data_IF_250049336000
#
_entry.id   IF_250049336000
#
_cell.length_a   1.000
_cell.length_b   1.000
_cell.length_c   1.000
_cell.angle_alpha   90.00
_cell.angle_beta   90.00
_cell.angle_gamma   90.00
#
_symmetry.space_group_name_H-M   'P 1'
#
loop_
_entity.id
_entity.type
_entity.pdbx_description
1 polymer ?
#
# COMPACT_ATOMS: atom_id res chain seq x y z
N UNK A 1 12.88 -11.71 -4.82
CA UNK A 1 12.39 -12.90 -4.15
C UNK A 1 11.10 -13.36 -4.82
N UNK A 2 10.92 -14.65 -4.92
CA UNK A 2 9.68 -15.18 -5.43
C UNK A 2 8.71 -15.25 -4.26
N UNK A 3 7.75 -14.36 -4.23
CA UNK A 3 6.90 -14.26 -3.08
C UNK A 3 5.43 -14.33 -3.44
N UNK A 4 4.80 -15.41 -3.02
CA UNK A 4 3.38 -15.61 -3.17
C UNK A 4 2.88 -16.37 -1.94
N UNK A 5 1.60 -16.69 -1.92
CA UNK A 5 0.97 -17.43 -0.84
C UNK A 5 -0.47 -17.70 -1.22
N UNK A 6 -1.26 -16.65 -1.17
CA UNK A 6 -2.64 -16.70 -1.56
C UNK A 6 -2.96 -15.41 -2.24
N UNK A 7 -2.47 -15.29 -3.42
CA UNK A 7 -2.65 -14.13 -4.23
C UNK A 7 -3.49 -14.51 -5.41
N UNK A 8 -4.46 -13.71 -5.76
CA UNK A 8 -5.26 -14.01 -6.90
C UNK A 8 -5.02 -13.01 -7.96
N UNK A 9 -4.32 -13.43 -8.92
CA UNK A 9 -4.04 -12.62 -10.03
C UNK A 9 -5.10 -12.90 -11.10
N UNK A 10 -5.92 -11.90 -11.44
CA UNK A 10 -6.93 -12.01 -12.48
C UNK A 10 -6.31 -11.75 -13.85
N UNK A 11 -7.14 -11.56 -14.84
CA UNK A 11 -6.63 -11.27 -16.15
C UNK A 11 -6.82 -9.80 -16.45
N UNK A 12 -5.74 -9.09 -16.48
CA UNK A 12 -5.76 -7.67 -16.72
C UNK A 12 -4.64 -7.01 -15.96
N UNK A 13 -4.46 -7.46 -14.76
CA UNK A 13 -3.45 -6.97 -13.87
C UNK A 13 -2.77 -8.10 -13.13
N UNK A 14 -1.49 -7.95 -12.93
CA UNK A 14 -0.64 -8.92 -12.29
C UNK A 14 -0.29 -8.40 -10.89
N UNK A 15 0.05 -9.30 -9.96
CA UNK A 15 0.38 -8.85 -8.61
C UNK A 15 1.73 -8.22 -8.61
N UNK A 16 1.89 -7.23 -7.83
CA UNK A 16 3.13 -6.52 -7.70
C UNK A 16 3.85 -6.90 -6.46
N UNK A 17 3.34 -7.90 -5.76
CA UNK A 17 3.94 -8.37 -4.52
C UNK A 17 5.30 -8.99 -4.87
N UNK A 18 5.29 -9.76 -5.94
CA UNK A 18 6.50 -10.43 -6.42
C UNK A 18 7.43 -9.42 -7.14
N UNK A 19 6.88 -8.27 -7.50
CA UNK A 19 7.65 -7.23 -8.19
C UNK A 19 8.27 -6.25 -7.23
N UNK A 20 8.00 -6.41 -5.97
CA UNK A 20 8.58 -5.56 -4.96
C UNK A 20 10.05 -5.92 -4.75
N UNK A 21 10.86 -4.91 -4.46
CA UNK A 21 12.28 -5.11 -4.21
C UNK A 21 12.51 -5.81 -2.89
N UNK A 22 11.76 -5.39 -1.87
CA UNK A 22 11.81 -5.96 -0.50
C UNK A 22 13.06 -5.60 0.31
N UNK A 23 14.18 -5.47 -0.34
CA UNK A 23 15.42 -5.21 0.35
C UNK A 23 15.53 -3.73 0.73
N UNK A 24 15.05 -2.87 -0.15
CA UNK A 24 15.15 -1.45 0.10
C UNK A 24 13.86 -0.83 0.59
N UNK A 25 12.92 -1.65 1.08
CA UNK A 25 11.68 -1.11 1.63
C UNK A 25 12.00 -0.20 2.81
N UNK A 26 11.25 0.85 2.95
CA UNK A 26 11.52 1.83 3.95
C UNK A 26 10.26 2.33 4.57
N UNK A 27 10.24 2.44 5.87
CA UNK A 27 9.06 2.85 6.56
C UNK A 27 9.40 3.87 7.63
N UNK A 28 8.79 5.03 7.54
CA UNK A 28 8.98 6.08 8.54
C UNK A 28 8.07 5.88 9.76
N UNK A 29 7.34 4.76 9.78
CA UNK A 29 6.52 4.40 10.94
C UNK A 29 6.39 2.89 11.03
N UNK A 30 5.68 2.28 10.03
CA UNK A 30 5.41 0.80 9.94
C UNK A 30 4.85 0.23 11.21
N UNK A 31 4.18 1.09 12.00
CA UNK A 31 3.67 0.78 13.34
C UNK A 31 4.81 0.83 14.32
N UNK A 32 4.80 1.78 15.22
CA UNK A 32 5.84 1.86 16.24
C UNK A 32 6.02 0.51 17.04
N UNK A 33 4.98 -0.33 17.11
CA UNK A 33 5.09 -1.61 17.80
C UNK A 33 5.00 -2.83 16.82
N UNK A 34 4.80 -2.56 15.55
CA UNK A 34 4.68 -3.62 14.51
C UNK A 34 5.64 -3.41 13.34
N UNK A 35 5.83 -4.43 12.50
CA UNK A 35 6.71 -4.30 11.35
C UNK A 35 5.91 -4.18 10.02
N UNK A 36 6.60 -3.80 8.94
CA UNK A 36 5.98 -3.67 7.59
C UNK A 36 5.49 -5.03 6.96
N UNK A 37 6.34 -6.12 6.93
CA UNK A 37 5.98 -7.44 6.31
C UNK A 37 4.59 -7.95 6.67
N UNK A 38 4.15 -7.57 7.86
CA UNK A 38 2.87 -7.95 8.46
C UNK A 38 1.69 -7.85 7.49
N UNK A 39 1.58 -6.73 6.80
CA UNK A 39 0.42 -6.54 5.94
C UNK A 39 0.75 -6.56 4.47
N UNK A 40 2.01 -6.58 4.13
CA UNK A 40 2.36 -6.51 2.74
C UNK A 40 2.79 -7.87 2.22
N UNK A 41 3.56 -8.59 2.99
CA UNK A 41 3.99 -9.89 2.59
C UNK A 41 2.91 -10.88 2.95
N UNK A 42 2.17 -11.30 1.95
CA UNK A 42 1.03 -12.16 2.15
C UNK A 42 1.40 -13.43 2.79
N UNK A 43 0.70 -13.70 3.85
CA UNK A 43 1.03 -14.79 4.65
C UNK A 43 1.03 -14.39 6.09
N UNK A 44 1.58 -13.22 6.35
CA UNK A 44 1.67 -12.67 7.70
C UNK A 44 0.46 -11.80 8.02
N UNK A 45 -0.33 -11.54 6.98
CA UNK A 45 -1.51 -10.64 6.98
C UNK A 45 -2.66 -11.03 7.93
N UNK A 46 -2.39 -11.82 8.92
CA UNK A 46 -3.41 -12.28 9.82
C UNK A 46 -3.58 -11.33 10.99
N UNK A 47 -4.65 -10.54 10.94
CA UNK A 47 -4.97 -9.65 12.05
C UNK A 47 -5.44 -10.43 13.25
N UNK A 48 -4.47 -10.87 14.01
CA UNK A 48 -4.58 -11.64 15.24
C UNK A 48 -3.22 -11.62 15.87
N UNK A 49 -2.22 -11.94 15.07
CA UNK A 49 -0.86 -11.95 15.53
C UNK A 49 -0.11 -10.72 15.07
N UNK A 50 -0.10 -10.47 13.77
CA UNK A 50 0.62 -9.34 13.24
C UNK A 50 -0.16 -8.65 12.13
N UNK A 51 -0.13 -7.35 12.15
CA UNK A 51 -0.83 -6.50 11.21
C UNK A 51 -0.08 -5.20 11.12
N UNK A 52 -0.38 -4.40 10.11
CA UNK A 52 0.23 -3.09 9.99
C UNK A 52 -0.77 -2.10 10.53
N UNK A 53 -0.36 -1.27 11.41
CA UNK A 53 -1.26 -0.35 12.07
C UNK A 53 -0.64 1.02 12.31
N UNK A 54 -1.44 1.94 12.73
CA UNK A 54 -0.94 3.18 13.19
C UNK A 54 -0.84 3.11 14.70
N UNK A 55 0.37 3.10 15.23
CA UNK A 55 0.59 2.98 16.67
C UNK A 55 0.07 4.21 17.38
N UNK A 56 0.50 5.34 16.90
CA UNK A 56 0.06 6.61 17.43
C UNK A 56 -0.25 7.54 16.27
N UNK A 57 0.60 7.50 15.28
CA UNK A 57 0.47 8.33 14.11
C UNK A 57 -0.41 7.65 13.12
N UNK A 58 -1.58 8.22 12.89
CA UNK A 58 -2.56 7.69 11.93
C UNK A 58 -2.06 7.88 10.51
N UNK A 59 -1.23 8.89 10.35
CA UNK A 59 -0.61 9.19 9.11
C UNK A 59 0.65 8.32 8.95
N UNK A 60 0.59 7.46 7.99
CA UNK A 60 1.59 6.46 7.76
C UNK A 60 2.27 6.66 6.41
N UNK A 61 3.58 6.57 6.42
CA UNK A 61 4.37 6.72 5.21
C UNK A 61 5.16 5.41 5.00
N UNK A 62 4.85 4.71 3.93
CA UNK A 62 5.55 3.48 3.58
C UNK A 62 6.14 3.61 2.16
N UNK A 63 7.44 3.41 2.04
CA UNK A 63 8.11 3.48 0.76
C UNK A 63 8.43 2.10 0.23
N UNK A 64 7.96 1.80 -0.96
CA UNK A 64 8.21 0.53 -1.59
C UNK A 64 8.93 0.71 -2.94
N UNK A 65 10.16 0.20 -3.06
CA UNK A 65 10.85 0.13 -4.32
C UNK A 65 10.53 -1.21 -5.01
N UNK A 66 10.59 -1.25 -6.31
CA UNK A 66 10.29 -2.47 -7.04
C UNK A 66 11.51 -3.04 -7.72
N UNK A 67 11.42 -4.28 -8.08
CA UNK A 67 12.51 -4.93 -8.79
C UNK A 67 12.43 -4.74 -10.29
N UNK A 68 11.25 -4.48 -10.82
CA UNK A 68 11.10 -4.31 -12.25
C UNK A 68 10.17 -3.13 -12.47
N UNK A 69 10.26 -2.51 -13.62
CA UNK A 69 9.41 -1.41 -13.95
C UNK A 69 8.10 -1.89 -14.58
N UNK A 70 7.04 -1.66 -13.88
CA UNK A 70 5.72 -2.05 -14.31
C UNK A 70 4.76 -0.85 -14.21
N UNK A 71 3.54 -0.99 -14.69
CA UNK A 71 2.58 0.07 -14.56
C UNK A 71 1.55 -0.30 -13.52
N UNK A 72 1.29 0.59 -12.57
CA UNK A 72 0.32 0.33 -11.50
C UNK A 72 -1.09 0.51 -12.11
N UNK A 73 -1.95 -0.49 -11.99
CA UNK A 73 -3.26 -0.39 -12.61
C UNK A 73 -4.38 -0.38 -11.58
N UNK A 74 -4.23 -1.16 -10.56
CA UNK A 74 -5.23 -1.29 -9.55
C UNK A 74 -4.60 -1.56 -8.19
N UNK A 75 -5.27 -1.20 -7.15
CA UNK A 75 -4.74 -1.36 -5.83
C UNK A 75 -5.79 -2.05 -4.94
N UNK A 76 -5.33 -2.72 -3.90
CA UNK A 76 -6.20 -3.41 -2.96
C UNK A 76 -5.67 -3.30 -1.54
N UNK A 77 -6.36 -2.56 -0.72
CA UNK A 77 -5.96 -2.38 0.66
C UNK A 77 -7.12 -2.83 1.55
N UNK A 78 -6.83 -3.59 2.58
CA UNK A 78 -7.87 -4.03 3.48
C UNK A 78 -7.52 -3.77 4.92
N UNK A 79 -8.55 -3.61 5.70
CA UNK A 79 -8.45 -3.38 7.10
C UNK A 79 -9.82 -3.47 7.69
N UNK A 80 -10.04 -3.02 8.92
CA UNK A 80 -11.38 -2.93 9.49
C UNK A 80 -12.14 -1.79 8.82
N UNK A 81 -13.45 -1.83 8.86
CA UNK A 81 -14.26 -0.81 8.21
C UNK A 81 -14.05 0.58 8.83
N UNK A 82 -13.88 0.61 10.14
CA UNK A 82 -13.68 1.88 10.85
C UNK A 82 -12.22 2.31 10.86
N UNK A 83 -11.34 1.33 10.90
CA UNK A 83 -9.90 1.59 11.05
C UNK A 83 -9.19 1.45 9.72
N UNK A 84 -9.94 1.44 8.65
CA UNK A 84 -9.32 1.27 7.33
C UNK A 84 -8.80 2.59 6.79
N UNK A 85 -7.70 2.60 6.00
CA UNK A 85 -7.12 3.85 5.47
C UNK A 85 -7.92 4.39 4.27
N UNK A 86 -8.52 5.56 4.43
CA UNK A 86 -9.37 6.10 3.39
C UNK A 86 -8.60 7.05 2.51
N UNK A 87 -7.87 7.96 3.10
CA UNK A 87 -7.13 8.92 2.32
C UNK A 87 -5.79 8.33 1.92
N UNK A 88 -5.76 7.76 0.75
CA UNK A 88 -4.61 7.09 0.23
C UNK A 88 -3.93 7.92 -0.83
N UNK A 89 -2.72 8.28 -0.59
CA UNK A 89 -1.95 8.98 -1.57
C UNK A 89 -0.77 8.17 -1.97
N UNK A 90 -0.38 8.33 -3.18
CA UNK A 90 0.72 7.57 -3.72
C UNK A 90 1.62 8.52 -4.43
N UNK A 91 2.85 8.17 -4.55
CA UNK A 91 3.74 8.89 -5.42
C UNK A 91 4.85 7.99 -5.91
N UNK A 92 4.88 7.84 -7.20
CA UNK A 92 5.85 7.03 -7.86
C UNK A 92 6.89 7.95 -8.50
N UNK A 93 7.93 7.37 -9.10
CA UNK A 93 8.98 8.12 -9.83
C UNK A 93 9.79 8.99 -8.89
N UNK A 94 9.81 8.64 -7.64
CA UNK A 94 10.51 9.42 -6.67
C UNK A 94 11.04 8.52 -5.59
N UNK A 95 12.33 8.33 -5.60
CA UNK A 95 12.96 7.53 -4.59
C UNK A 95 13.30 8.42 -3.41
N UNK A 96 12.78 8.07 -2.25
CA UNK A 96 13.02 8.83 -1.01
C UNK A 96 12.33 10.18 -0.95
N UNK A 97 11.31 10.24 -0.13
CA UNK A 97 10.59 11.45 0.17
C UNK A 97 9.81 11.26 1.45
N UNK A 98 9.98 12.18 2.36
CA UNK A 98 9.23 12.17 3.58
C UNK A 98 7.96 12.98 3.40
N UNK A 99 6.98 12.79 4.29
CA UNK A 99 5.66 13.41 4.14
C UNK A 99 5.66 14.93 4.14
N UNK A 100 6.73 15.54 4.64
CA UNK A 100 6.86 16.99 4.63
C UNK A 100 6.84 17.52 3.17
N UNK A 101 7.44 16.75 2.25
CA UNK A 101 7.51 17.17 0.85
C UNK A 101 6.31 16.69 0.09
N UNK A 102 5.69 15.61 0.57
CA UNK A 102 4.49 15.01 -0.07
C UNK A 102 3.31 16.01 -0.05
N UNK A 103 3.47 17.04 0.73
CA UNK A 103 2.45 18.06 0.88
C UNK A 103 2.59 19.12 -0.21
N UNK A 104 3.77 19.21 -0.81
CA UNK A 104 4.05 20.22 -1.82
C UNK A 104 4.01 19.61 -3.22
N UNK A 105 4.23 18.32 -3.29
CA UNK A 105 4.21 17.59 -4.55
C UNK A 105 2.86 16.94 -4.76
N UNK A 106 2.28 17.08 -5.96
CA UNK A 106 1.02 16.43 -6.31
C UNK A 106 1.21 14.90 -6.35
N UNK A 107 0.36 14.15 -5.61
CA UNK A 107 0.45 12.69 -5.56
C UNK A 107 0.15 12.08 -6.93
N UNK A 108 0.54 10.84 -7.12
CA UNK A 108 0.29 10.13 -8.35
C UNK A 108 -1.20 9.98 -8.53
N UNK A 109 -1.85 9.60 -7.47
CA UNK A 109 -3.25 9.37 -7.45
C UNK A 109 -3.65 9.47 -6.00
N UNK A 110 -4.87 9.82 -5.76
CA UNK A 110 -5.37 9.86 -4.44
C UNK A 110 -6.64 9.04 -4.41
N UNK A 111 -6.59 7.98 -3.66
CA UNK A 111 -7.64 7.05 -3.63
C UNK A 111 -8.36 7.08 -2.32
N UNK A 112 -9.50 6.47 -2.33
CA UNK A 112 -10.35 6.32 -1.17
C UNK A 112 -10.59 4.86 -1.02
N UNK A 113 -10.55 4.39 0.20
CA UNK A 113 -10.84 3.02 0.45
C UNK A 113 -12.33 2.83 0.28
N UNK A 114 -12.71 2.18 -0.78
CA UNK A 114 -14.07 1.90 -1.04
C UNK A 114 -14.46 0.66 -0.25
N UNK A 115 -15.75 0.46 -0.04
CA UNK A 115 -16.19 -0.70 0.71
C UNK A 115 -15.80 -2.00 0.02
N UNK A 116 -15.74 -1.97 -1.30
CA UNK A 116 -15.30 -3.09 -2.09
C UNK A 116 -13.78 -3.32 -1.96
N UNK A 117 -13.02 -2.23 -1.78
CA UNK A 117 -11.55 -2.35 -1.65
C UNK A 117 -11.28 -3.09 -0.37
N UNK A 118 -12.11 -2.78 0.62
CA UNK A 118 -12.08 -3.30 2.00
C UNK A 118 -12.37 -4.85 1.99
N UNK A 119 -12.73 -5.38 0.84
CA UNK A 119 -13.09 -6.78 0.68
C UNK A 119 -12.04 -7.49 -0.14
N UNK A 120 -11.09 -6.72 -0.65
CA UNK A 120 -10.01 -7.29 -1.44
C UNK A 120 -10.25 -7.16 -2.92
N UNK A 121 -10.92 -6.10 -3.32
CA UNK A 121 -11.19 -5.89 -4.72
C UNK A 121 -10.26 -4.82 -5.27
N UNK A 122 -9.46 -5.16 -6.31
CA UNK A 122 -8.56 -4.23 -6.99
C UNK A 122 -9.33 -3.04 -7.58
N UNK A 123 -9.11 -1.88 -7.04
CA UNK A 123 -9.73 -0.67 -7.54
C UNK A 123 -8.77 -0.03 -8.52
N UNK A 124 -9.25 0.36 -9.67
CA UNK A 124 -8.38 0.95 -10.66
C UNK A 124 -8.15 2.42 -10.39
N UNK A 125 -6.92 2.83 -10.52
CA UNK A 125 -6.49 4.20 -10.31
C UNK A 125 -5.98 4.80 -11.62
N UNK A 126 -5.40 6.02 -11.58
CA UNK A 126 -4.96 6.69 -12.82
C UNK A 126 -3.73 6.02 -13.45
N UNK A 127 -4.02 5.07 -14.32
CA UNK A 127 -3.02 4.28 -15.03
C UNK A 127 -2.26 5.15 -16.03
N UNK A 128 -2.89 6.25 -16.41
CA UNK A 128 -2.31 7.20 -17.36
C UNK A 128 -1.03 7.85 -16.80
N UNK A 129 -0.92 7.90 -15.48
CA UNK A 129 0.24 8.50 -14.87
C UNK A 129 1.27 7.43 -14.54
N UNK A 130 0.81 6.27 -14.15
CA UNK A 130 1.69 5.17 -13.84
C UNK A 130 2.16 4.48 -15.11
N UNK A 131 3.30 4.92 -15.60
CA UNK A 131 3.88 4.37 -16.79
C UNK A 131 5.18 3.68 -16.45
N UNK A 132 5.93 4.31 -15.58
CA UNK A 132 7.17 3.78 -15.07
C UNK A 132 7.08 3.67 -13.61
N UNK A 133 7.14 2.48 -13.07
CA UNK A 133 7.17 2.35 -11.65
C UNK A 133 8.40 1.58 -11.20
N UNK A 134 9.39 2.29 -10.72
CA UNK A 134 10.53 1.67 -10.02
C UNK A 134 10.39 1.90 -8.53
N UNK A 135 9.66 2.93 -8.19
CA UNK A 135 9.46 3.32 -6.84
C UNK A 135 8.01 3.72 -6.63
N UNK A 136 7.48 3.43 -5.48
CA UNK A 136 6.14 3.84 -5.13
C UNK A 136 6.07 4.10 -3.64
N UNK A 137 5.72 5.29 -3.27
CA UNK A 137 5.56 5.57 -1.89
C UNK A 137 4.07 5.67 -1.59
N UNK A 138 3.65 5.00 -0.54
CA UNK A 138 2.28 5.00 -0.12
C UNK A 138 2.16 5.87 1.11
N UNK A 139 1.40 6.92 0.99
CA UNK A 139 1.17 7.81 2.09
C UNK A 139 -0.30 7.81 2.46
N UNK A 140 -0.58 7.20 3.55
CA UNK A 140 -1.94 7.17 4.05
C UNK A 140 -2.06 8.08 5.26
N UNK A 141 -2.82 9.13 5.12
CA UNK A 141 -2.88 10.14 6.17
C UNK A 141 -4.14 10.11 7.00
N UNK A 142 -5.21 9.55 6.45
CA UNK A 142 -6.47 9.56 7.15
C UNK A 142 -7.20 8.26 6.96
N UNK A 143 -8.01 7.89 7.91
CA UNK A 143 -8.74 6.65 7.85
C UNK A 143 -10.22 6.87 7.62
N UNK A 144 -10.90 5.78 7.35
CA UNK A 144 -12.30 5.73 6.97
C UNK A 144 -13.21 6.55 7.87
N UNK A 145 -13.24 6.24 9.13
CA UNK A 145 -14.21 6.86 10.01
C UNK A 145 -13.58 7.95 10.90
N UNK A 146 -12.31 8.27 10.65
CA UNK A 146 -11.62 9.22 11.50
C UNK A 146 -11.52 8.66 12.90
N UNK A 147 -11.14 7.42 12.98
CA UNK A 147 -11.16 6.66 14.22
C UNK A 147 -9.83 6.77 14.98
N UNK A 148 -8.96 7.69 14.55
CA UNK A 148 -7.63 7.93 15.16
C UNK A 148 -6.64 6.77 14.90
N UNK A 149 -7.10 5.57 15.09
CA UNK A 149 -6.28 4.41 14.87
C UNK A 149 -6.66 3.76 13.53
N UNK A 150 -5.65 3.37 12.80
CA UNK A 150 -5.80 2.77 11.52
C UNK A 150 -5.17 1.38 11.58
N UNK A 151 -5.81 0.42 10.98
CA UNK A 151 -5.31 -0.92 10.92
C UNK A 151 -5.38 -1.43 9.50
N UNK A 152 -4.33 -2.04 9.07
CA UNK A 152 -4.23 -2.58 7.77
C UNK A 152 -3.98 -4.09 7.88
N UNK A 153 -4.82 -4.86 7.21
CA UNK A 153 -4.70 -6.30 7.19
C UNK A 153 -3.78 -6.73 6.08
N UNK A 154 -4.01 -6.20 4.90
CA UNK A 154 -3.23 -6.57 3.74
C UNK A 154 -3.22 -5.46 2.71
N UNK A 155 -2.08 -5.31 2.08
CA UNK A 155 -1.91 -4.38 1.00
C UNK A 155 -1.47 -5.16 -0.22
N UNK A 156 -2.08 -4.91 -1.33
CA UNK A 156 -1.72 -5.54 -2.57
C UNK A 156 -1.84 -4.56 -3.70
N UNK A 157 -0.86 -4.51 -4.53
CA UNK A 157 -0.88 -3.65 -5.68
C UNK A 157 -0.93 -4.50 -6.92
N UNK A 158 -1.77 -4.15 -7.85
CA UNK A 158 -1.85 -4.89 -9.09
C UNK A 158 -1.52 -3.98 -10.25
N UNK A 159 -0.69 -4.45 -11.12
CA UNK A 159 -0.24 -3.67 -12.21
C UNK A 159 -0.40 -4.38 -13.50
N UNK A 160 -0.05 -3.75 -14.56
CA UNK A 160 -0.26 -4.32 -15.86
C UNK A 160 1.00 -4.31 -16.70
N UNK A 161 2.16 -4.32 -16.05
CA UNK A 161 3.47 -4.31 -16.71
C UNK A 161 3.68 -3.10 -17.67
#
# INVERSE_FOLDING_TARGET
SSAESASQIPKGQVDLLDFIDWSGVECLNQSSSHSLPNALKQGYREDEGLNLESDADEQLLIYIPFNQVIKLHSFAIKGPEEEGPKTVKFFSNKEHMCFSNVNDFPPSDTAELTEENLKGKPVVLKYVKFQNVRSLTIFIEANQSGSEVTKVQKIALYGST
#
